data_IF_082978883849
#
_entry.id   IF_082978883849
#
_cell.length_a   1.000
_cell.length_b   1.000
_cell.length_c   1.000
_cell.angle_alpha   90.00
_cell.angle_beta   90.00
_cell.angle_gamma   90.00
#
_symmetry.space_group_name_H-M   'P 1'
#
loop_
_entity.id
_entity.type
_entity.pdbx_description
1 polymer ?
#
# COMPACT_ATOMS: atom_id res chain seq x y z
N UNK A 1 -23.61 8.60 9.23
CA UNK A 1 -24.25 7.43 8.00
C UNK A 1 -23.38 7.59 7.04
N UNK A 2 -22.48 6.71 6.98
CA UNK A 2 -21.06 6.97 6.13
C UNK A 2 -21.73 5.77 4.95
N UNK A 3 -21.92 5.79 3.80
CA UNK A 3 -22.13 5.27 2.75
C UNK A 3 -21.19 4.06 2.37
N UNK A 4 -21.38 2.68 3.04
CA UNK A 4 -20.67 1.67 2.52
C UNK A 4 -20.29 1.55 1.06
N UNK A 5 -19.36 2.25 0.60
CA UNK A 5 -18.35 1.67 -0.41
C UNK A 5 -18.10 0.57 -0.75
N UNK A 6 -19.42 -0.67 -0.20
CA UNK A 6 -19.09 -2.03 -0.92
C UNK A 6 -19.03 -1.65 -2.89
N UNK A 7 -17.70 -2.09 -3.75
CA UNK A 7 -17.42 -2.63 -4.39
C UNK A 7 -16.98 -1.79 -5.20
N UNK A 8 -15.76 -1.02 -5.24
CA UNK A 8 -15.19 -0.57 -6.37
C UNK A 8 -13.77 -1.64 -6.39
N UNK A 9 -14.03 -2.83 -7.43
CA UNK A 9 -13.19 -3.58 -7.78
C UNK A 9 -12.48 -2.28 -8.96
N UNK A 10 -11.15 -2.40 -8.63
CA UNK A 10 -9.97 -1.28 -9.53
C UNK A 10 -10.28 -2.05 -10.83
N UNK A 11 -10.41 -1.05 -11.90
CA UNK A 11 -10.25 -1.49 -13.32
C UNK A 11 -9.05 -2.28 -13.77
N UNK A 12 -7.89 -1.84 -13.27
CA UNK A 12 -6.54 -2.19 -13.19
C UNK A 12 -6.17 -3.66 -12.94
N UNK A 13 -6.64 -4.14 -11.45
CA UNK A 13 -7.08 -5.05 -10.77
C UNK A 13 -7.30 -6.79 -12.01
N UNK A 14 -8.47 -6.44 -12.38
CA UNK A 14 -9.58 -7.40 -13.10
C UNK A 14 -8.58 -7.42 -14.29
N UNK A 15 -7.53 -6.77 -15.44
CA UNK A 15 -6.60 -7.14 -15.83
C UNK A 15 -5.44 -7.64 -16.19
N UNK A 16 -5.07 -7.40 -14.92
CA UNK A 16 -3.86 -7.95 -14.26
C UNK A 16 -4.21 -9.56 -14.01
N UNK A 17 -5.25 -9.90 -13.36
CA UNK A 17 -5.99 -10.87 -13.29
C UNK A 17 -5.96 -11.95 -14.40
N UNK A 18 -6.43 -11.25 -15.52
CA UNK A 18 -6.90 -11.95 -16.45
C UNK A 18 -5.33 -12.13 -17.65
N UNK A 19 -4.61 -11.24 -17.23
CA UNK A 19 -3.27 -11.27 -17.75
C UNK A 19 -2.28 -12.64 -16.93
N UNK A 20 -2.21 -12.81 -15.53
CA UNK A 20 -1.93 -14.02 -14.80
C UNK A 20 -2.44 -15.10 -14.74
N UNK A 21 -3.76 -15.55 -15.02
CA UNK A 21 -4.75 -16.43 -16.22
C UNK A 21 -4.10 -16.76 -17.41
N UNK A 22 -4.22 -15.94 -18.47
CA UNK A 22 -3.05 -16.23 -19.25
C UNK A 22 -1.69 -16.91 -19.10
N UNK A 23 -0.62 -16.78 -18.45
CA UNK A 23 0.11 -16.66 -18.14
C UNK A 23 0.00 -18.50 -17.80
N UNK A 24 -0.42 -18.44 -16.53
CA UNK A 24 -0.62 -19.49 -15.83
C UNK A 24 -1.30 -20.62 -17.29
N UNK A 25 -2.41 -20.66 -17.68
CA UNK A 25 -2.51 -21.21 -18.96
C UNK A 25 -1.68 -21.86 -19.81
N UNK A 26 -0.62 -20.11 -20.18
CA UNK A 26 0.43 -21.06 -21.25
C UNK A 26 2.06 -22.57 -20.55
N UNK A 27 1.64 -22.01 -19.10
CA UNK A 27 2.61 -23.23 -18.19
C UNK A 27 2.08 -24.36 -18.31
N UNK A 28 0.42 -24.33 -18.25
CA UNK A 28 -0.41 -25.46 -17.64
C UNK A 28 -0.32 -26.09 -19.69
N UNK A 29 -0.68 -25.39 -20.55
CA UNK A 29 -0.48 -25.80 -21.93
C UNK A 29 0.86 -26.91 -21.77
N UNK A 30 1.86 -26.30 -21.52
CA UNK A 30 3.29 -26.60 -21.93
C UNK A 30 3.47 -28.01 -20.57
N UNK A 31 3.04 -28.03 -20.05
CA UNK A 31 2.62 -29.19 -18.69
C UNK A 31 1.81 -30.41 -19.71
N UNK A 32 0.63 -30.01 -20.45
CA UNK A 32 -0.02 -30.97 -20.51
C UNK A 32 0.69 -31.54 -22.09
N UNK A 33 1.17 -30.37 -23.11
CA UNK A 33 2.02 -31.31 -24.04
C UNK A 33 2.92 -32.09 -23.40
N UNK A 34 3.54 -31.93 -22.81
CA UNK A 34 5.38 -32.62 -21.86
C UNK A 34 4.35 -33.67 -21.31
N UNK A 35 3.65 -34.08 -20.52
CA UNK A 35 2.85 -35.09 -20.13
C UNK A 35 2.16 -36.36 -20.89
N UNK A 36 1.23 -35.37 -22.15
CA UNK A 36 1.18 -36.53 -22.98
C UNK A 36 2.12 -36.86 -24.25
N UNK A 37 3.35 -36.46 -24.43
CA UNK A 37 4.39 -37.06 -25.25
C UNK A 37 4.89 -38.05 -24.20
N UNK A 38 5.28 -37.76 -22.97
CA UNK A 38 5.72 -38.44 -22.34
C UNK A 38 5.19 -39.80 -21.54
N UNK A 39 3.57 -39.86 -21.82
CA UNK A 39 2.63 -41.21 -21.62
C UNK A 39 2.65 -42.18 -23.42
N UNK A 40 2.50 -41.14 -24.33
CA UNK A 40 2.62 -41.62 -25.70
C UNK A 40 3.96 -42.59 -26.01
N UNK A 41 4.99 -41.47 -25.47
CA UNK A 41 6.58 -42.27 -26.47
C UNK A 41 7.23 -42.95 -25.50
N UNK A 42 7.03 -42.56 -24.11
CA UNK A 42 8.17 -43.42 -23.07
C UNK A 42 7.58 -44.49 -22.37
N UNK A 43 6.06 -44.28 -22.23
CA UNK A 43 4.94 -45.07 -21.77
C UNK A 43 4.51 -46.17 -22.58
N UNK A 44 4.32 -45.65 -23.93
CA UNK A 44 3.79 -46.50 -24.92
C UNK A 44 1.93 -46.90 -24.87
N UNK A 45 1.22 -46.02 -23.73
CA UNK A 45 0.07 -46.39 -23.70
C UNK A 45 -0.99 -45.65 -24.59
N UNK A 46 -2.00 -46.39 -25.31
CA UNK A 46 -2.80 -46.25 -26.12
C UNK A 46 -3.66 -45.16 -25.31
N UNK A 47 -3.32 -43.80 -25.94
CA UNK A 47 -4.43 -42.76 -25.56
C UNK A 47 -4.95 -42.21 -26.54
N UNK A 48 -5.50 -41.25 -26.98
CA UNK A 48 -6.42 -40.58 -27.59
C UNK A 48 -6.19 -39.40 -27.99
N UNK A 49 -4.50 -39.63 -28.24
CA UNK A 49 -3.72 -38.13 -28.57
C UNK A 49 -4.01 -37.11 -29.83
N UNK A 50 -4.63 -37.13 -30.58
CA UNK A 50 -5.26 -36.45 -31.44
C UNK A 50 -6.19 -35.91 -31.04
N UNK A 51 -7.26 -36.42 -29.77
CA UNK A 51 -8.62 -35.56 -29.21
C UNK A 51 -8.22 -34.75 -28.53
N UNK A 52 -6.58 -35.31 -27.83
CA UNK A 52 -5.98 -34.21 -26.21
C UNK A 52 -5.45 -33.08 -26.87
N UNK A 53 -5.08 -33.36 -28.39
CA UNK A 53 -4.14 -32.58 -28.79
C UNK A 53 -4.93 -31.22 -29.37
N UNK A 54 -6.23 -31.93 -29.81
CA UNK A 54 -7.17 -31.14 -29.87
C UNK A 54 -7.98 -30.07 -29.26
N UNK A 55 -8.14 -30.49 -28.02
CA UNK A 55 -8.29 -29.95 -27.14
C UNK A 55 -8.09 -28.44 -26.38
N UNK A 56 -6.02 -28.83 -26.54
CA UNK A 56 -5.10 -28.19 -26.00
C UNK A 56 -4.81 -26.94 -27.19
N UNK A 57 -5.06 -27.43 -28.54
CA UNK A 57 -4.97 -26.35 -29.32
C UNK A 57 -5.89 -25.50 -29.32
N UNK A 58 -7.24 -25.91 -29.21
CA UNK A 58 -8.54 -25.31 -28.95
C UNK A 58 -8.06 -24.24 -27.44
N UNK A 59 -7.69 -24.50 -26.33
CA UNK A 59 -7.41 -23.34 -25.44
C UNK A 59 -6.33 -23.46 -25.71
N UNK A 60 -5.06 -23.16 -26.55
CA UNK A 60 -3.92 -22.49 -26.77
C UNK A 60 -4.95 -21.49 -27.75
N UNK A 61 -5.77 -21.56 -28.77
CA UNK A 61 -6.11 -20.71 -29.67
C UNK A 61 -7.00 -19.40 -28.97
N UNK A 62 -7.92 -19.90 -27.66
CA UNK A 62 -8.37 -19.14 -26.80
C UNK A 62 -7.32 -18.47 -26.07
N UNK A 63 -6.25 -18.90 -25.84
CA UNK A 63 -5.75 -18.08 -25.13
C UNK A 63 -4.64 -17.11 -26.15
N UNK A 64 -4.72 -17.36 -26.95
CA UNK A 64 -4.33 -16.37 -28.41
C UNK A 64 -4.88 -14.84 -28.36
N UNK A 65 -6.29 -15.84 -28.25
CA UNK A 65 -7.10 -14.64 -28.39
C UNK A 65 -7.73 -13.63 -27.06
N UNK A 66 -7.37 -14.10 -26.04
CA UNK A 66 -7.60 -13.19 -24.96
C UNK A 66 -5.97 -12.23 -24.69
N UNK A 67 -4.49 -13.20 -25.21
CA UNK A 67 -3.80 -11.69 -25.17
C UNK A 67 -3.87 -10.86 -26.44
N UNK A 68 -4.58 -10.89 -27.14
CA UNK A 68 -5.03 -10.61 -27.95
C UNK A 68 -5.65 -9.48 -27.89
N UNK A 69 -7.00 -9.86 -27.49
CA UNK A 69 -7.82 -8.59 -26.00
C UNK A 69 -6.98 -7.60 -24.81
N UNK A 70 -5.92 -8.34 -24.33
CA UNK A 70 -5.12 -8.03 -22.99
C UNK A 70 -4.76 -6.15 -23.85
N UNK A 71 -4.32 -6.89 -25.37
CA UNK A 71 -3.54 -5.52 -26.04
C UNK A 71 -4.30 -4.58 -26.24
N UNK A 72 -5.72 -4.48 -26.36
CA UNK A 72 -6.81 -3.35 -27.01
C UNK A 72 -7.18 -2.74 -25.19
N UNK A 73 -7.13 -1.54 -25.38
CA UNK A 73 -7.71 -0.75 -24.09
C UNK A 73 -8.70 -1.30 -23.38
N UNK A 74 -9.84 -1.79 -24.05
CA UNK A 74 -11.20 -2.15 -23.82
C UNK A 74 -11.15 -2.30 -22.24
N UNK A 75 -12.58 -1.77 -21.61
CA UNK A 75 -12.98 -2.31 -20.04
C UNK A 75 -12.95 -3.66 -20.13
N UNK A 76 -12.72 -4.57 -18.41
CA UNK A 76 -12.79 -5.74 -18.75
C UNK A 76 -14.48 -5.63 -18.01
N UNK A 77 -14.82 -6.88 -18.28
CA UNK A 77 -16.81 -6.81 -17.24
C UNK A 77 -16.07 -7.69 -16.09
N UNK A 78 -16.98 -7.91 -15.23
CA UNK A 78 -17.00 -8.03 -13.85
C UNK A 78 -16.72 -10.08 -14.11
N UNK A 79 -17.96 -10.20 -15.20
CA UNK A 79 -17.65 -11.66 -15.09
C UNK A 79 -16.51 -12.24 -15.91
N UNK A 80 -15.94 -11.94 -16.79
CA UNK A 80 -14.69 -12.20 -17.62
C UNK A 80 -13.53 -13.29 -16.93
N UNK A 81 -12.89 -13.11 -15.95
CA UNK A 81 -12.28 -13.87 -15.49
C UNK A 81 -13.01 -14.84 -14.96
N UNK A 82 -14.28 -14.63 -14.21
CA UNK A 82 -15.08 -16.21 -14.18
C UNK A 82 -15.49 -17.09 -15.46
N UNK A 83 -15.57 -16.47 -16.23
CA UNK A 83 -15.77 -17.54 -17.98
C UNK A 83 -14.16 -18.01 -18.01
N UNK A 84 -13.06 -17.47 -17.70
CA UNK A 84 -12.14 -17.53 -17.93
C UNK A 84 -11.64 -18.96 -17.32
N UNK A 85 -11.67 -18.84 -16.24
CA UNK A 85 -11.47 -19.89 -15.12
C UNK A 85 -12.56 -21.06 -15.39
N UNK A 86 -13.69 -21.04 -15.97
CA UNK A 86 -14.42 -21.80 -15.84
C UNK A 86 -14.30 -22.95 -17.34
N UNK A 87 -13.74 -22.21 -18.67
CA UNK A 87 -13.27 -22.99 -19.52
C UNK A 87 -11.81 -23.29 -19.11
N UNK A 88 -11.39 -23.18 -18.38
CA UNK A 88 -9.73 -23.95 -17.89
C UNK A 88 -10.53 -25.26 -17.34
N UNK A 89 -11.32 -25.07 -16.47
CA UNK A 89 -11.87 -26.31 -15.87
C UNK A 89 -12.64 -27.16 -16.48
N UNK A 90 -13.33 -26.92 -17.55
CA UNK A 90 -14.11 -27.20 -18.27
C UNK A 90 -12.94 -28.39 -19.76
N UNK A 91 -12.16 -27.81 -20.04
CA UNK A 91 -10.93 -28.52 -20.53
C UNK A 91 -10.11 -29.42 -20.13
N UNK A 92 -9.86 -29.21 -18.99
CA UNK A 92 -9.37 -30.04 -18.18
C UNK A 92 -10.01 -31.39 -17.50
N UNK A 93 -11.32 -30.92 -17.43
CA UNK A 93 -12.02 -31.57 -16.92
C UNK A 93 -12.09 -33.17 -18.60
N UNK A 94 -12.70 -32.21 -19.41
CA UNK A 94 -12.59 -32.92 -20.92
C UNK A 94 -11.04 -34.11 -21.05
N UNK A 95 -9.74 -33.23 -21.10
CA UNK A 95 -8.83 -34.17 -20.89
C UNK A 95 -8.43 -35.37 -19.92
N UNK A 96 -9.23 -35.09 -18.42
CA UNK A 96 -9.16 -36.07 -17.30
C UNK A 96 -10.48 -37.13 -18.25
N UNK A 97 -11.24 -36.90 -18.77
CA UNK A 97 -12.42 -37.24 -19.26
C UNK A 97 -11.92 -38.76 -20.09
N UNK A 98 -10.65 -38.20 -20.93
CA UNK A 98 -10.01 -39.14 -22.23
C UNK A 98 -9.21 -39.90 -21.56
N UNK A 99 -8.58 -39.81 -20.23
CA UNK A 99 -7.80 -40.21 -20.15
C UNK A 99 -7.68 -41.07 -18.44
N UNK A 100 -9.14 -41.56 -18.47
CA UNK A 100 -9.55 -42.53 -17.05
C UNK A 100 -10.38 -41.88 -16.31
N UNK A 101 -11.02 -40.72 -16.35
CA UNK A 101 -11.84 -40.16 -15.52
C UNK A 101 -11.53 -39.73 -13.71
N UNK A 102 -12.16 -40.19 -12.98
CA UNK A 102 -12.04 -39.82 -11.67
C UNK A 102 -10.58 -40.79 -11.24
N UNK A 103 -10.24 -41.96 -12.07
CA UNK A 103 -9.18 -42.52 -11.51
C UNK A 103 -7.88 -41.83 -12.15
N UNK A 104 -8.04 -40.81 -12.99
CA UNK A 104 -6.76 -40.28 -13.29
C UNK A 104 -6.08 -39.75 -12.42
N UNK A 105 -4.42 -39.76 -11.99
CA UNK A 105 -4.34 -39.29 -11.20
C UNK A 105 -3.59 -37.84 -10.96
N UNK A 106 -4.04 -37.20 -12.09
CA UNK A 106 -4.16 -35.75 -12.45
C UNK A 106 -5.62 -34.74 -11.29
N UNK A 107 -7.06 -35.81 -11.11
CA UNK A 107 -8.13 -35.34 -10.84
C UNK A 107 -7.60 -33.98 -9.79
N UNK A 108 -6.44 -34.11 -8.84
CA UNK A 108 -6.42 -33.19 -8.14
C UNK A 108 -6.64 -31.96 -8.31
N UNK A 109 -6.28 -31.79 -9.14
CA UNK A 109 -5.88 -30.88 -10.22
C UNK A 109 -6.73 -29.72 -10.42
N UNK A 110 -8.11 -30.13 -9.90
CA UNK A 110 -9.54 -29.74 -10.48
C UNK A 110 -9.58 -28.62 -9.22
N UNK A 111 -9.19 -28.98 -8.43
CA UNK A 111 -8.67 -27.66 -6.86
C UNK A 111 -8.16 -26.37 -7.36
N UNK A 112 -6.99 -26.33 -8.40
CA UNK A 112 -6.78 -24.83 -8.63
C UNK A 112 -7.08 -23.71 -8.73
N UNK A 113 -8.50 -24.42 -9.97
CA UNK A 113 -9.34 -23.32 -10.66
C UNK A 113 -9.67 -22.79 -9.41
N UNK A 114 -10.43 -23.48 -8.23
CA UNK A 114 -11.13 -22.96 -7.34
C UNK A 114 -10.04 -21.87 -6.12
N UNK A 115 -8.79 -22.25 -6.18
CA UNK A 115 -8.08 -22.08 -5.39
C UNK A 115 -7.71 -20.43 -6.22
N UNK A 116 -7.60 -19.83 -7.32
CA UNK A 116 -7.36 -19.46 -8.19
C UNK A 116 -8.36 -18.33 -8.29
N UNK A 117 -9.35 -18.23 -8.20
CA UNK A 117 -11.17 -18.04 -8.15
C UNK A 117 -10.56 -17.58 -6.64
N UNK A 118 -10.67 -18.16 -5.35
CA UNK A 118 -10.46 -17.89 -4.13
C UNK A 118 -9.73 -16.72 -3.92
N UNK A 119 -8.44 -16.48 -4.51
CA UNK A 119 -8.03 -15.31 -4.49
C UNK A 119 -7.95 -13.97 -4.95
N UNK A 120 -8.94 -13.88 -5.47
CA UNK A 120 -8.97 -12.66 -6.65
C UNK A 120 -10.23 -12.63 -6.90
N UNK A 121 -11.11 -13.61 -6.85
CA UNK A 121 -12.95 -13.35 -7.01
C UNK A 121 -13.76 -12.62 -6.10
N UNK A 122 -14.76 -12.28 -6.05
CA UNK A 122 -15.81 -12.17 -4.74
C UNK A 122 -16.52 -13.93 -4.68
N UNK A 123 -17.13 -13.75 -3.29
CA UNK A 123 -17.30 -15.15 -2.96
C UNK A 123 -18.69 -15.77 -3.61
N UNK A 124 -19.28 -15.15 -4.25
CA UNK A 124 -20.30 -15.75 -5.38
C UNK A 124 -19.68 -16.25 -6.64
N UNK A 125 -18.51 -15.70 -6.92
CA UNK A 125 -18.32 -15.95 -8.34
C UNK A 125 -16.61 -17.54 -7.74
N UNK A 126 -16.34 -17.70 -6.63
CA UNK A 126 -15.62 -18.48 -5.93
C UNK A 126 -17.13 -20.01 -6.20
N UNK A 127 -17.69 -19.63 -5.36
CA UNK A 127 -19.25 -20.87 -5.37
C UNK A 127 -19.58 -21.00 -6.93
N UNK A 128 -19.59 -20.83 -7.95
CA UNK A 128 -19.68 -20.51 -9.39
C UNK A 128 -18.95 -21.67 -9.77
N UNK A 129 -17.34 -21.36 -9.54
CA UNK A 129 -16.37 -22.23 -9.86
C UNK A 129 -15.91 -23.60 -9.30
N UNK A 130 -16.36 -23.50 -7.99
CA UNK A 130 -16.48 -24.65 -7.01
C UNK A 130 -17.49 -25.96 -7.24
N UNK A 131 -18.44 -25.00 -7.57
CA UNK A 131 -19.59 -25.62 -8.24
C UNK A 131 -19.23 -26.92 -9.51
N UNK A 132 -18.67 -26.00 -10.11
CA UNK A 132 -18.45 -26.63 -11.79
C UNK A 132 -17.19 -27.55 -11.39
N UNK A 133 -16.26 -27.27 -11.05
CA UNK A 133 -15.21 -27.96 -10.49
C UNK A 133 -15.93 -29.38 -9.36
N UNK A 134 -16.72 -29.23 -8.72
CA UNK A 134 -17.18 -30.33 -8.17
C UNK A 134 -17.77 -30.99 -9.46
N UNK A 135 -19.62 -30.69 -9.84
CA UNK A 135 -19.74 -31.09 -11.06
C UNK A 135 -18.96 -32.11 -11.89
N UNK A 136 -17.63 -31.43 -12.86
CA UNK A 136 -17.18 -31.81 -13.29
C UNK A 136 -16.04 -33.41 -12.84
N UNK A 137 -15.74 -33.09 -11.72
CA UNK A 137 -15.47 -34.37 -10.89
C UNK A 137 -16.14 -35.12 -10.91
N UNK A 138 -17.46 -35.28 -10.28
CA UNK A 138 -18.95 -36.12 -10.29
C UNK A 138 -19.40 -36.74 -11.44
N UNK A 139 -19.19 -35.94 -13.01
CA UNK A 139 -19.43 -36.35 -14.14
C UNK A 139 -18.19 -37.04 -14.64
N UNK A 140 -17.02 -37.06 -14.05
CA UNK A 140 -15.78 -38.11 -13.92
C UNK A 140 -16.17 -39.15 -13.46
N UNK A 141 -16.66 -39.15 -12.63
CA UNK A 141 -16.69 -41.08 -11.69
C UNK A 141 -17.91 -41.32 -12.54
N UNK A 142 -18.70 -40.87 -12.94
CA UNK A 142 -19.53 -41.83 -14.16
C UNK A 142 -19.47 -41.76 -15.16
N UNK A 143 -19.05 -41.07 -15.46
CA UNK A 143 -18.24 -41.51 -16.95
C UNK A 143 -17.22 -40.91 -17.61
N UNK A 144 -16.34 -41.80 -18.06
CA UNK A 144 -14.76 -41.65 -18.51
C UNK A 144 -14.61 -42.67 -19.45
N UNK A 145 -13.47 -42.19 -20.45
CA UNK A 145 -12.94 -43.54 -21.18
C UNK A 145 -11.77 -44.36 -20.43
N UNK A 146 -12.33 -45.10 -20.38
CA UNK A 146 -11.57 -46.22 -19.52
C UNK A 146 -10.10 -46.53 -20.55
N UNK A 147 -8.95 -46.35 -20.04
CA UNK A 147 -8.28 -46.58 -20.94
C UNK A 147 -7.49 -48.43 -20.81
N UNK A 148 -7.03 -48.75 -22.13
CA UNK A 148 -7.18 -50.43 -22.14
C UNK A 148 -5.89 -51.21 -21.33
N UNK A 149 -6.67 -51.69 -20.38
CA UNK A 149 -5.74 -52.09 -19.07
C UNK A 149 -4.68 -53.14 -20.16
N UNK A 150 -3.22 -52.71 -19.81
CA UNK A 150 -2.58 -53.83 -20.47
C UNK A 150 -2.63 -54.96 -19.82
N UNK A 151 -3.27 -55.91 -20.47
CA UNK A 151 -3.10 -57.63 -19.67
C UNK A 151 -2.06 -58.47 -20.04
N UNK A 152 -1.06 -57.86 -19.16
CA UNK A 152 0.13 -58.78 -19.13
C UNK A 152 0.27 -58.87 -17.56
N UNK A 153 0.42 -60.17 -17.09
CA UNK A 153 0.41 -60.49 -15.82
C UNK A 153 1.78 -59.68 -14.87
N UNK A 154 2.84 -59.64 -16.09
CA UNK A 154 4.04 -58.92 -15.81
C UNK A 154 4.16 -57.40 -14.84
N UNK A 155 3.10 -56.91 -15.66
CA UNK A 155 3.41 -55.15 -16.14
C UNK A 155 2.50 -54.60 -14.48
N UNK A 156 1.80 -55.42 -13.80
CA UNK A 156 0.77 -54.63 -12.72
C UNK A 156 1.28 -54.09 -11.94
N UNK A 157 2.60 -54.54 -11.23
CA UNK A 157 3.46 -53.53 -10.12
C UNK A 157 3.69 -52.70 -11.11
N UNK A 158 4.43 -52.50 -11.92
CA UNK A 158 5.18 -51.23 -12.97
C UNK A 158 3.84 -50.10 -13.14
N UNK A 159 2.25 -50.59 -13.63
CA UNK A 159 1.42 -49.67 -13.32
C UNK A 159 0.89 -49.03 -12.19
N UNK A 160 0.96 -49.70 -10.99
CA UNK A 160 0.39 -49.36 -9.53
C UNK A 160 1.97 -48.65 -9.60
N UNK A 161 3.04 -48.44 -9.45
CA UNK A 161 3.88 -48.22 -8.95
C UNK A 161 3.76 -46.66 -10.06
N UNK A 162 3.53 -46.41 -11.24
CA UNK A 162 3.44 -45.26 -12.53
C UNK A 162 2.44 -44.42 -11.88
N UNK A 163 0.83 -45.20 -11.87
CA UNK A 163 -0.52 -44.59 -10.49
C UNK A 163 0.14 -44.05 -9.51
N UNK A 164 0.82 -44.43 -8.79
CA UNK A 164 1.27 -43.81 -7.33
C UNK A 164 2.26 -42.72 -7.59
N UNK A 165 3.13 -42.99 -8.25
CA UNK A 165 4.15 -41.72 -9.01
C UNK A 165 3.69 -40.57 -9.24
N UNK A 166 1.96 -40.94 -10.37
CA UNK A 166 1.43 -40.06 -11.12
C UNK A 166 0.72 -38.96 -9.44
N UNK A 167 0.28 -39.47 -8.78
CA UNK A 167 -0.62 -38.98 -7.30
C UNK A 167 0.16 -38.39 -6.88
N UNK A 168 1.54 -38.63 -6.56
CA UNK A 168 2.47 -38.25 -5.72
C UNK A 168 2.99 -36.68 -6.66
N UNK A 169 3.27 -36.98 -7.46
CA UNK A 169 3.29 -35.71 -8.55
C UNK A 169 1.90 -34.79 -8.30
N UNK A 170 1.27 -35.23 -8.21
CA UNK A 170 -0.15 -34.31 -8.84
C UNK A 170 -0.27 -33.55 -7.45
N UNK A 171 -0.38 -34.41 -6.21
CA UNK A 171 -0.10 -33.75 -5.15
C UNK A 171 0.78 -32.97 -4.59
N UNK A 172 2.44 -33.07 -5.41
CA UNK A 172 3.15 -31.81 -5.13
C UNK A 172 2.54 -30.62 -5.92
N UNK A 173 2.81 -30.77 -6.95
CA UNK A 173 1.92 -29.85 -7.56
C UNK A 173 0.49 -28.65 -6.93
N UNK A 174 -0.33 -29.48 -6.78
CA UNK A 174 -1.29 -29.11 -5.94
C UNK A 174 -1.10 -28.37 -4.60
N UNK A 175 -0.34 -29.38 -3.95
CA UNK A 175 0.35 -28.61 -2.49
C UNK A 175 1.43 -27.34 -2.84
N UNK A 176 1.97 -27.27 -3.39
CA UNK A 176 3.09 -26.14 -3.84
C UNK A 176 2.26 -24.93 -4.38
N UNK A 177 1.21 -24.91 -4.92
CA UNK A 177 0.36 -24.13 -6.15
C UNK A 177 -0.65 -23.41 -4.91
N UNK A 178 -1.17 -24.38 -3.96
CA UNK A 178 -1.74 -24.04 -3.36
C UNK A 178 -1.39 -23.19 -1.69
N UNK A 179 -0.27 -23.87 -1.52
CA UNK A 179 0.69 -22.86 -0.72
C UNK A 179 1.14 -21.39 -1.05
N UNK A 180 1.22 -21.37 -2.30
CA UNK A 180 2.19 -20.79 -2.82
C UNK A 180 0.88 -19.06 -3.23
N UNK A 181 -0.60 -19.37 -3.88
CA UNK A 181 -1.64 -18.96 -3.28
C UNK A 181 -1.77 -18.49 -2.15
N UNK A 182 -1.59 -18.96 -0.96
CA UNK A 182 -1.87 -18.94 0.28
C UNK A 182 -1.04 -17.93 0.62
N UNK A 183 0.16 -17.82 0.34
CA UNK A 183 1.86 -17.10 0.96
C UNK A 183 1.70 -15.82 0.21
N UNK A 184 0.85 -16.08 -0.77
CA UNK A 184 0.55 -14.34 -1.87
C UNK A 184 -0.29 -13.70 -1.14
N UNK A 185 -1.79 -14.17 -0.98
CA UNK A 185 -2.99 -13.87 -0.09
C UNK A 185 -2.57 -13.05 1.25
N UNK A 186 -1.45 -14.32 2.23
CA UNK A 186 -1.30 -13.42 3.47
C UNK A 186 -0.54 -12.23 3.59
N UNK A 187 0.74 -12.40 2.47
CA UNK A 187 1.66 -11.22 1.95
C UNK A 187 0.50 -9.94 1.64
N UNK A 188 -0.64 -10.11 0.54
CA UNK A 188 -1.43 -9.19 0.39
C UNK A 188 -2.04 -8.31 1.33
N UNK A 189 -2.67 -9.02 2.42
CA UNK A 189 -3.18 -8.67 3.76
C UNK A 189 -2.59 -7.92 4.75
N UNK A 190 -1.18 -8.76 4.85
CA UNK A 190 -0.12 -7.84 6.02
C UNK A 190 0.27 -6.91 5.39
N UNK A 191 0.33 -6.63 3.98
CA UNK A 191 0.81 -5.23 3.36
C UNK A 191 -0.79 -4.05 3.44
N UNK A 192 -1.57 -4.47 3.46
CA UNK A 192 -3.26 -4.05 3.55
C UNK A 192 -3.04 -3.97 5.06
N UNK A 193 -2.92 -4.49 6.05
CA UNK A 193 -3.05 -4.00 7.29
C UNK A 193 -1.74 -3.04 7.81
N UNK A 194 -0.71 -3.21 6.97
CA UNK A 194 0.62 -2.21 7.55
C UNK A 194 0.05 -0.92 6.83
N UNK A 195 -0.89 -0.98 6.00
CA UNK A 195 -1.09 0.92 5.31
C UNK A 195 -1.79 1.28 6.07
N UNK A 196 -3.10 0.44 6.39
CA UNK A 196 -4.47 1.10 7.36
C UNK A 196 -3.86 1.40 8.81
N UNK A 197 -2.53 0.76 9.49
CA UNK A 197 -2.11 1.06 10.49
C UNK A 197 -1.28 2.37 10.96
N UNK A 198 -0.76 2.40 9.77
CA UNK A 198 0.02 4.10 9.01
C UNK A 198 -0.68 5.05 8.98
N UNK A 199 -1.91 4.80 7.96
CA UNK A 199 -3.02 5.82 8.03
C UNK A 199 -3.48 6.43 9.76
N UNK A 200 -3.99 4.64 10.42
CA UNK A 200 -4.41 5.39 11.30
C UNK A 200 -3.63 6.50 12.51
N UNK A 201 -2.03 5.72 12.72
CA UNK A 201 -0.96 6.96 13.02
C UNK A 201 -1.11 8.05 13.11
N UNK A 202 -1.04 8.50 11.35
CA UNK A 202 -1.22 9.52 11.03
C UNK A 202 -2.51 10.21 11.52
N UNK A 203 -3.31 9.84 11.37
CA UNK A 203 -4.65 10.69 11.62
C UNK A 203 -4.71 10.55 13.24
N UNK A 204 -4.21 10.03 14.40
CA UNK A 204 -3.84 9.99 15.32
C UNK A 204 -3.21 11.33 15.72
N UNK A 205 -2.13 11.40 15.43
CA UNK A 205 -1.05 12.38 15.19
C UNK A 205 -1.53 13.56 15.01
N UNK A 206 -2.46 13.67 13.70
CA UNK A 206 -2.76 15.14 13.19
C UNK A 206 -4.24 15.50 14.44
N UNK A 207 -4.97 14.61 14.67
CA UNK A 207 -5.61 14.87 16.35
C UNK A 207 -5.20 15.49 17.14
N UNK A 208 -3.85 14.58 17.45
CA UNK A 208 -3.01 14.94 18.57
C UNK A 208 -2.52 17.07 18.38
N UNK A 209 -2.10 16.71 17.30
CA UNK A 209 -1.96 18.53 16.72
C UNK A 209 -3.18 19.16 17.38
N UNK A 210 -3.98 18.92 16.36
CA UNK A 210 -5.21 19.75 16.31
C UNK A 210 -5.87 20.19 17.72
N UNK A 211 -5.93 19.13 18.83
CA UNK A 211 -5.41 18.91 19.95
C UNK A 211 -5.15 20.18 21.02
N UNK A 212 -3.86 19.94 20.57
CA UNK A 212 -2.46 20.75 21.43
C UNK A 212 -2.92 22.47 20.64
N UNK A 213 -3.13 22.16 19.53
CA UNK A 213 -2.77 24.00 18.98
C UNK A 213 -4.32 24.68 19.42
N UNK A 214 -5.56 24.09 19.34
CA UNK A 214 -7.01 24.46 19.87
C UNK A 214 -6.64 25.33 21.50
N UNK A 215 -5.90 24.11 22.18
CA UNK A 215 -5.67 23.70 23.65
C UNK A 215 -4.69 25.27 23.83
N UNK A 216 -4.19 25.44 23.03
CA UNK A 216 -3.28 26.61 22.76
C UNK A 216 -3.71 27.73 22.96
N UNK A 217 -4.71 27.93 21.95
CA UNK A 217 -5.10 28.87 21.40
C UNK A 217 -5.97 29.53 22.71
N UNK A 218 -6.80 28.85 23.22
CA UNK A 218 -7.91 29.16 24.89
C UNK A 218 -6.95 29.54 25.59
N UNK A 219 -5.74 28.85 25.60
CA UNK A 219 -4.92 29.23 26.81
C UNK A 219 -4.20 30.78 26.88
N UNK A 220 -3.77 30.83 25.41
CA UNK A 220 -3.31 32.16 24.45
C UNK A 220 -4.01 33.34 24.91
N UNK A 221 -5.47 33.00 25.03
CA UNK A 221 -6.82 34.16 25.29
C UNK A 221 -7.13 34.28 26.61
N UNK A 222 -7.05 33.53 26.97
CA UNK A 222 -7.06 33.55 29.03
C UNK A 222 -5.75 34.37 29.11
N UNK A 223 -4.68 34.15 29.09
CA UNK A 223 -3.24 34.65 29.43
C UNK A 223 -2.88 36.03 29.09
N UNK A 224 -3.47 35.93 28.01
CA UNK A 224 -3.68 38.04 27.15
C UNK A 224 -4.44 38.92 27.74
N UNK A 225 -5.37 38.46 28.58
CA UNK A 225 -6.18 39.51 29.47
C UNK A 225 -5.66 39.91 30.73
N UNK A 226 -4.95 38.92 31.54
CA UNK A 226 -4.43 39.70 32.70
C UNK A 226 -2.76 39.96 32.47
N UNK A 227 -2.44 39.57 31.17
CA UNK A 227 -1.19 40.68 30.59
C UNK A 227 -1.66 41.99 29.98
N UNK A 228 -2.73 42.05 29.70
CA UNK A 228 -2.91 42.86 29.54
C UNK A 228 -3.01 44.46 30.22
N UNK A 229 -4.16 43.67 31.42
CA UNK A 229 -3.94 44.35 32.64
C UNK A 229 -2.70 44.79 33.33
N UNK A 230 -2.24 43.91 33.84
CA UNK A 230 -0.54 44.16 33.85
C UNK A 230 -0.01 45.22 33.55
N UNK A 231 0.00 45.51 32.33
CA UNK A 231 0.61 46.25 31.12
C UNK A 231 0.13 47.46 31.37
N UNK A 232 -1.70 47.59 31.56
CA UNK A 232 -1.95 48.87 31.52
C UNK A 232 -1.70 49.52 32.65
N UNK A 233 -1.88 49.02 34.54
CA UNK A 233 -1.47 49.47 35.43
C UNK A 233 0.06 49.83 35.91
N UNK A 234 1.05 48.89 35.13
CA UNK A 234 2.57 49.19 35.05
C UNK A 234 2.49 50.52 34.30
N UNK A 235 2.04 50.99 33.02
CA UNK A 235 2.27 51.97 32.19
C UNK A 235 1.50 53.19 33.20
N UNK A 236 0.39 53.44 33.75
CA UNK A 236 -0.68 54.04 34.63
C UNK A 236 0.53 54.44 35.63
N UNK A 237 0.75 53.39 36.57
CA UNK A 237 2.20 53.89 37.38
C UNK A 237 3.52 54.47 36.95
N UNK A 238 3.74 53.90 35.92
CA UNK A 238 5.10 54.90 35.17
C UNK A 238 4.50 55.94 35.00
N UNK A 239 2.93 56.67 34.80
CA UNK A 239 3.19 57.88 34.93
C UNK A 239 2.74 58.51 36.01
N UNK A 240 2.08 58.23 37.21
CA UNK A 240 2.06 58.91 38.53
C UNK A 240 3.21 59.09 38.96
N UNK A 241 4.46 58.38 38.84
CA UNK A 241 5.36 58.31 39.41
C UNK A 241 7.00 58.42 38.41
N UNK A 242 6.65 59.95 37.14
CA UNK A 242 7.48 60.23 36.19
C UNK A 242 8.69 60.94 36.77
N UNK A 243 8.36 61.32 38.39
CA UNK A 243 9.76 61.94 38.93
C UNK A 243 11.24 61.08 39.25
N UNK A 244 10.58 59.44 39.65
CA UNK A 244 11.91 58.92 39.76
C UNK A 244 12.88 58.11 38.84
N UNK A 245 13.92 58.53 38.40
CA UNK A 245 14.54 57.96 37.01
C UNK A 245 14.37 56.65 37.50
N UNK A 246 14.83 56.03 38.72
CA UNK A 246 15.21 54.34 38.71
C UNK A 246 13.66 53.80 38.48
N UNK A 247 12.16 54.18 39.27
CA UNK A 247 11.05 53.21 39.38
C UNK A 247 10.36 53.56 37.67
N UNK A 248 11.18 54.45 36.52
CA UNK A 248 10.74 54.56 35.01
C UNK A 248 11.57 53.46 34.37
N UNK A 249 12.78 53.31 35.17
CA UNK A 249 13.76 52.55 34.52
C UNK A 249 13.16 50.69 34.91
N UNK A 250 12.65 50.46 35.62
CA UNK A 250 12.25 49.49 36.67
C UNK A 250 10.53 49.13 35.87
N UNK A 251 9.64 50.24 35.55
CA UNK A 251 8.35 50.22 35.18
C UNK A 251 8.87 49.74 33.31
N UNK A 252 9.49 50.71 32.76
CA UNK A 252 9.98 50.11 31.27
C UNK A 252 10.56 48.82 31.29
N UNK A 253 11.49 47.77 31.98
CA UNK A 253 11.62 46.78 32.36
C UNK A 253 10.66 45.87 32.33
N UNK A 254 9.49 46.10 33.15
CA UNK A 254 8.34 45.03 33.55
C UNK A 254 7.46 45.74 32.31
N UNK A 255 7.14 46.50 31.41
CA UNK A 255 6.28 47.12 30.45
C UNK A 255 6.96 45.66 29.01
N UNK A 256 8.32 45.58 29.18
CA UNK A 256 9.04 44.64 27.90
C UNK A 256 8.53 43.41 28.25
N UNK A 257 9.06 42.93 29.64
CA UNK A 257 8.97 41.97 29.93
C UNK A 257 7.24 41.36 29.44
N UNK A 258 6.18 41.68 29.71
CA UNK A 258 5.09 41.64 29.57
C UNK A 258 4.39 41.37 28.22
N UNK A 259 5.48 42.54 27.28
CA UNK A 259 5.23 42.35 26.04
C UNK A 259 5.35 41.02 25.19
N UNK A 260 6.73 40.78 26.07
CA UNK A 260 7.65 39.31 25.40
C UNK A 260 6.60 38.23 25.71
N UNK A 261 5.96 38.51 27.03
CA UNK A 261 5.27 37.48 26.95
C UNK A 261 3.53 37.03 26.33
N UNK A 262 3.48 38.48 25.77
CA UNK A 262 2.44 37.65 24.90
C UNK A 262 2.79 38.36 23.53
N UNK A 263 3.75 38.84 22.97
CA UNK A 263 4.70 37.98 21.72
C UNK A 263 4.74 36.36 21.49
N UNK A 264 5.33 35.76 22.76
CA UNK A 264 5.61 34.24 22.84
C UNK A 264 4.28 33.72 22.65
N UNK A 265 3.25 33.98 23.40
CA UNK A 265 1.87 33.84 23.42
C UNK A 265 1.33 33.38 21.84
N UNK A 266 1.56 34.78 21.20
CA UNK A 266 1.13 34.50 20.28
C UNK A 266 1.42 33.77 18.82
N UNK A 267 3.09 33.45 19.16
CA UNK A 267 3.57 32.48 17.97
C UNK A 267 3.41 31.50 18.67
N UNK A 268 3.02 30.86 19.41
CA UNK A 268 3.03 29.80 19.88
C UNK A 268 1.29 29.34 19.28
N UNK A 269 0.52 30.55 19.13
CA UNK A 269 -1.12 30.24 18.46
C UNK A 269 -0.72 29.98 17.08
N UNK A 270 -0.05 30.84 16.62
CA UNK A 270 0.89 30.73 15.02
C UNK A 270 1.11 29.59 14.66
N UNK A 271 2.24 28.91 15.61
CA UNK A 271 2.63 27.37 15.06
C UNK A 271 1.65 26.74 15.34
N UNK A 272 0.71 26.68 16.03
CA UNK A 272 -0.41 25.16 15.91
C UNK A 272 -1.30 25.77 14.82
N UNK A 273 -1.76 26.85 14.07
CA UNK A 273 -3.18 27.36 13.89
C UNK A 273 -2.00 27.01 12.19
N UNK A 274 -1.03 27.10 11.93
CA UNK A 274 -0.92 27.19 10.71
C UNK A 274 0.08 25.77 10.83
N UNK A 275 0.40 24.80 11.17
CA UNK A 275 0.65 23.48 11.23
C UNK A 275 -0.65 22.94 11.09
N UNK A 276 -2.30 23.12 10.97
CA UNK A 276 -2.89 22.57 10.95
C UNK A 276 -3.85 23.37 8.97
N UNK A 277 -3.41 24.19 8.64
CA UNK A 277 -3.29 25.02 7.56
C UNK A 277 -2.76 23.99 6.44
N UNK A 278 -1.62 23.89 6.71
CA UNK A 278 -0.86 22.92 5.61
C UNK A 278 -0.36 23.81 4.51
N UNK A 279 -0.78 24.62 4.79
CA UNK A 279 -0.51 25.40 3.19
C UNK A 279 0.81 26.44 3.00
N UNK A 280 1.45 25.67 2.27
CA UNK A 280 2.40 26.08 1.61
C UNK A 280 2.51 27.59 1.33
N UNK A 281 3.21 28.82 1.83
CA UNK A 281 3.50 29.74 1.59
C UNK A 281 4.62 30.18 0.81
N UNK A 282 4.39 30.90 -0.80
CA UNK A 282 5.09 31.71 -1.58
C UNK A 282 6.05 32.60 -0.92
N UNK A 283 7.18 32.88 -0.89
CA UNK A 283 7.98 33.60 0.02
C UNK A 283 9.05 33.85 -0.57
N UNK A 284 10.15 34.97 -1.14
CA UNK A 284 11.78 34.64 -1.42
C UNK A 284 12.42 33.82 -0.74
N UNK A 285 13.43 33.38 -0.84
CA UNK A 285 14.43 33.19 0.10
C UNK A 285 15.39 34.04 1.02
N UNK A 286 15.48 35.28 0.20
CA UNK A 286 15.61 36.19 1.86
C UNK A 286 14.76 36.70 2.33
N UNK A 287 13.14 36.64 2.58
CA UNK A 287 12.21 37.02 3.54
C UNK A 287 12.31 35.33 4.13
N UNK A 288 12.55 34.38 4.10
CA UNK A 288 12.48 33.19 4.30
C UNK A 288 13.94 33.46 5.98
N UNK A 289 15.22 33.75 5.22
CA UNK A 289 16.02 34.09 5.78
C UNK A 289 16.05 35.02 6.70
N UNK A 290 15.50 36.09 6.44
CA UNK A 290 15.01 37.26 7.46
C UNK A 290 14.12 36.73 8.57
N UNK A 291 13.09 36.13 8.03
CA UNK A 291 11.67 35.65 8.79
C UNK A 291 12.80 34.74 10.12
N UNK A 292 13.50 34.00 9.55
CA UNK A 292 14.47 32.99 10.20
C UNK A 292 15.48 33.43 11.57
N UNK A 293 16.10 34.15 10.94
CA UNK A 293 17.33 35.02 11.62
C UNK A 293 16.09 35.84 12.94
N UNK A 294 15.51 36.34 12.49
CA UNK A 294 14.43 37.32 13.58
C UNK A 294 14.06 36.16 14.37
N UNK A 295 13.75 35.31 13.95
CA UNK A 295 13.14 33.89 15.18
C UNK A 295 14.19 33.27 16.12
N UNK A 296 15.29 33.39 15.33
CA UNK A 296 16.63 33.10 16.16
C UNK A 296 17.03 34.02 16.94
N UNK A 297 17.11 35.44 16.73
CA UNK A 297 17.42 36.47 17.34
C UNK A 297 16.84 36.49 18.91
N UNK A 298 15.47 36.43 18.47
CA UNK A 298 14.60 36.24 19.71
C UNK A 298 14.76 35.30 20.87
N UNK A 299 14.87 33.67 20.23
CA UNK A 299 14.58 32.85 20.75
C UNK A 299 16.68 32.90 21.88
N UNK A 300 17.02 32.92 21.13
CA UNK A 300 18.89 33.44 21.26
C UNK A 300 19.81 34.34 21.29
N UNK A 301 19.61 35.38 22.54
CA UNK A 301 19.56 36.44 22.22
C UNK A 301 21.20 36.26 22.46
N UNK A 302 21.20 35.62 22.53
CA UNK A 302 23.30 35.30 23.25
C UNK A 302 23.92 35.09 21.95
N UNK A 303 23.38 34.66 20.93
CA UNK A 303 24.44 34.12 19.82
C UNK A 303 23.69 34.96 18.48
N UNK A 304 24.94 34.90 17.75
CA UNK A 304 24.76 36.34 16.38
C UNK A 304 24.46 35.13 15.46
N UNK A 305 23.48 34.53 14.35
CA UNK A 305 23.46 33.90 13.17
C UNK A 305 23.56 34.89 12.26
N UNK A 306 24.30 34.62 11.04
CA UNK A 306 25.15 35.61 9.67
C UNK A 306 24.39 34.54 8.71
N UNK A 307 23.76 35.26 7.58
CA UNK A 307 23.09 34.62 6.60
C UNK A 307 24.15 35.47 5.01
N UNK A 308 24.40 34.71 4.45
CA UNK A 308 25.47 35.03 3.18
C UNK A 308 24.25 34.56 2.07
N UNK A 309 23.51 35.13 1.74
CA UNK A 309 22.94 34.90 0.27
C UNK A 309 23.63 35.54 -1.16
N UNK A 310 23.27 35.01 -1.91
CA UNK A 310 23.33 35.51 -3.45
C UNK A 310 22.32 36.42 -3.57
N UNK A 311 22.57 37.32 -4.38
CA UNK A 311 21.42 38.16 -4.96
C UNK A 311 20.16 37.56 -5.80
N UNK A 312 20.69 36.50 -6.58
CA UNK A 312 20.26 36.00 -7.34
C UNK A 312 19.37 34.83 -6.80
N UNK A 313 19.44 34.06 -6.08
CA UNK A 313 19.27 32.90 -5.17
C UNK A 313 17.97 33.38 -4.19
N UNK A 314 18.18 34.89 -3.59
CA UNK A 314 17.39 35.78 -2.79
C UNK A 314 16.56 36.21 -3.14
N UNK A 315 15.94 36.67 -4.52
CA UNK A 315 15.00 37.06 -5.40
C UNK A 315 14.36 35.68 -5.71
N UNK A 316 14.52 34.05 -5.58
CA UNK A 316 13.65 33.38 -5.99
C UNK A 316 12.64 33.10 -5.10
N UNK A 317 11.00 32.91 -5.28
CA UNK A 317 10.00 32.44 -4.65
C UNK A 317 9.93 30.73 -4.55
N UNK A 318 10.22 30.29 -3.50
CA UNK A 318 9.93 29.50 -3.05
C UNK A 318 8.80 28.73 -2.02
N UNK A 319 7.83 27.71 -2.52
CA UNK A 319 6.78 27.00 -1.45
C UNK A 319 7.33 27.04 -0.58
N UNK A 320 7.24 27.21 1.02
CA UNK A 320 7.38 27.21 2.10
C UNK A 320 6.21 26.73 3.37
N UNK A 321 6.39 25.24 3.75
CA UNK A 321 5.34 25.25 4.90
C UNK A 321 6.48 25.58 6.07
N UNK A 322 5.26 26.16 7.08
CA UNK A 322 5.60 26.36 8.47
C UNK A 322 6.88 25.59 9.09
N UNK A 323 6.71 24.34 9.07
CA UNK A 323 7.74 22.95 9.52
C UNK A 323 9.06 23.45 8.68
N UNK A 324 9.27 24.12 7.84
CA UNK A 324 10.68 24.23 7.59
C UNK A 324 11.18 25.22 8.04
N UNK A 325 10.13 26.53 7.97
CA UNK A 325 11.54 27.74 9.25
C UNK A 325 11.43 27.18 10.30
N UNK A 326 10.69 26.28 11.20
CA UNK A 326 11.12 25.71 12.45
C UNK A 326 11.93 24.68 12.55
N UNK A 327 12.28 23.92 11.52
CA UNK A 327 13.42 22.72 10.79
C UNK A 327 14.92 23.89 11.30
N UNK A 328 14.94 24.59 9.98
CA UNK A 328 15.83 25.85 10.19
C UNK A 328 16.23 26.28 11.47
N UNK A 329 15.16 27.24 12.86
CA UNK A 329 15.66 27.47 13.64
C UNK A 329 16.19 26.20 14.63
N UNK A 330 15.16 25.43 15.11
CA UNK A 330 15.66 24.24 15.23
C UNK A 330 16.98 23.90 14.90
N UNK A 331 17.75 23.37 13.84
CA UNK A 331 19.37 23.19 13.45
C UNK A 331 20.28 24.27 13.78
N UNK A 332 19.60 26.29 13.26
CA UNK A 332 20.42 27.13 14.44
C UNK A 332 20.75 27.06 15.54
N UNK A 333 19.96 26.87 16.68
CA UNK A 333 19.75 26.43 17.79
C UNK A 333 20.59 25.39 18.40
N UNK A 334 20.87 23.99 18.19
CA UNK A 334 21.74 23.01 17.77
C UNK A 334 23.24 23.43 17.27
N UNK A 335 23.40 24.69 16.61
CA UNK A 335 24.44 25.07 16.04
C UNK A 335 24.98 25.66 16.91
N UNK A 336 24.58 27.26 17.58
CA UNK A 336 24.73 27.93 18.55
C UNK A 336 24.93 27.10 20.22
N UNK A 337 24.05 26.02 20.05
CA UNK A 337 25.04 25.46 21.30
C UNK A 337 26.56 24.78 21.26
N UNK A 338 26.33 24.00 20.07
CA UNK A 338 27.97 23.45 20.13
C UNK A 338 28.41 24.91 19.86
N UNK A 339 28.73 26.08 19.29
CA UNK A 339 29.25 27.16 19.00
C UNK A 339 29.87 28.23 20.53
N UNK A 340 28.66 27.87 21.12
CA UNK A 340 28.75 28.29 23.19
C UNK A 340 29.61 27.66 23.65
N UNK A 341 29.68 25.86 23.16
CA UNK A 341 30.31 25.26 24.22
C UNK A 341 31.95 25.28 23.53
N UNK A 342 32.30 25.93 22.34
CA UNK A 342 33.62 25.77 21.71
C UNK A 342 34.05 27.14 22.13
N UNK A 343 32.99 28.30 22.79
CA UNK A 343 33.59 29.43 23.23
C UNK A 343 33.35 30.69 21.78
N UNK A 344 32.50 30.61 21.16
CA UNK A 344 31.95 31.35 20.00
C UNK A 344 30.42 31.48 19.68
N UNK A 345 29.99 32.52 19.88
CA UNK A 345 28.55 33.08 19.80
C UNK A 345 28.30 33.12 18.08
N UNK A 346 28.82 32.99 17.31
CA UNK A 346 28.23 32.96 16.06
C UNK A 346 28.18 31.74 15.67
N UNK A 347 27.12 31.47 14.22
CA UNK A 347 26.63 30.76 13.82
C UNK A 347 26.25 30.86 12.28
#
# INVERSE_FOLDING_TARGET
LIPHQAGRSWPHGRRQLVATLAWLRLCAIGGQLVTIAFVAQVLGLAIPVTRLLAAIAVLALFNLLVLWRLRQKSAMAGWEPVVHIAIDTLVLGYLLYLTGGASNPFVSLLVMPITLAATALPLRSVAIVATLAVATYLLLMRFSVVLPEVSDAGSSGLFFNLHLTGMAISFAITAGMLGFFIARLARALRAQQAEVEHERVRALRDEGILAIATQAASTAHELNTPLSTIRTLLAELARENSTSATLQADFKLLIGQADRCRDILRELVKVGSNQLAGIAEWISVAELCAATRDSFGLLRPEAEASFTIDDEVGARRIAVVPALQHAIVNLLNNAADASLANGDARV
#
